data_IF_103507935934
#
_entry.id   IF_103507935934
#
_cell.length_a   1.000
_cell.length_b   1.000
_cell.length_c   1.000
_cell.angle_alpha   90.00
_cell.angle_beta   90.00
_cell.angle_gamma   90.00
#
_symmetry.space_group_name_H-M   'P 1'
#
loop_
_entity.id
_entity.type
_entity.pdbx_description
1 polymer ?
#
# COMPACT_ATOMS: atom_id res chain seq x y z
N UNK A 1 13.36 28.57 -0.35
CA UNK A 1 12.82 27.79 -0.15
C UNK A 1 12.08 27.23 -1.85
N UNK A 2 11.96 27.50 -2.87
CA UNK A 2 11.30 27.02 -3.92
C UNK A 2 12.42 26.26 -4.36
N UNK A 3 14.17 26.28 -4.56
CA UNK A 3 14.73 25.64 -5.32
C UNK A 3 14.89 24.12 -4.41
N UNK A 4 14.57 23.82 -3.14
CA UNK A 4 14.54 22.79 -2.17
C UNK A 4 13.58 21.95 -2.71
N UNK A 5 12.32 22.80 -3.06
CA UNK A 5 11.28 21.98 -3.33
C UNK A 5 11.00 21.08 -4.97
N UNK A 6 12.35 22.05 -5.74
CA UNK A 6 11.93 21.20 -7.33
C UNK A 6 13.08 20.36 -7.19
N UNK A 7 14.14 20.40 -6.13
CA UNK A 7 15.12 19.36 -6.04
C UNK A 7 14.92 18.09 -5.81
N UNK A 8 13.53 18.31 -4.35
CA UNK A 8 13.39 16.95 -3.77
C UNK A 8 11.65 16.73 -4.02
N UNK A 9 11.33 17.15 -4.89
CA UNK A 9 10.06 17.04 -5.44
C UNK A 9 9.61 15.54 -5.65
N UNK A 10 9.90 14.98 -6.79
CA UNK A 10 9.63 13.60 -6.79
C UNK A 10 9.78 12.69 -5.52
N UNK A 11 10.68 12.62 -4.25
CA UNK A 11 11.40 12.07 -3.42
C UNK A 11 9.87 12.51 -2.26
N UNK A 12 9.81 13.53 -2.18
CA UNK A 12 8.02 14.35 -1.72
C UNK A 12 6.53 13.47 -2.17
N UNK A 13 7.21 13.05 -3.67
CA UNK A 13 5.66 12.93 -4.40
C UNK A 13 5.85 11.33 -3.97
N UNK A 14 6.94 10.34 -3.79
CA UNK A 14 7.23 8.93 -3.85
C UNK A 14 6.80 8.52 -1.98
N UNK A 15 7.28 9.40 -0.81
CA UNK A 15 6.71 9.40 0.24
C UNK A 15 5.35 9.76 0.59
N UNK A 16 4.74 10.55 -0.66
CA UNK A 16 3.15 10.34 -0.33
C UNK A 16 2.29 9.17 -1.18
N UNK A 17 2.86 8.79 -1.94
CA UNK A 17 2.47 7.62 -2.27
C UNK A 17 2.34 6.57 -1.67
N UNK A 18 3.72 6.21 -1.36
CA UNK A 18 4.04 4.69 -0.50
C UNK A 18 3.16 5.31 0.72
N UNK A 19 3.16 6.48 1.06
CA UNK A 19 2.40 6.66 2.81
C UNK A 19 1.29 6.28 2.27
N UNK A 20 -0.15 6.17 1.35
CA UNK A 20 -0.76 6.01 0.67
C UNK A 20 -1.67 4.27 0.81
N UNK A 21 -0.39 3.96 -0.04
CA UNK A 21 -0.37 1.98 -0.16
C UNK A 21 0.27 1.43 1.24
N UNK A 22 0.72 2.35 1.85
CA UNK A 22 0.92 1.83 3.44
C UNK A 22 -0.35 1.76 4.42
N UNK A 23 -1.70 2.88 4.42
CA UNK A 23 -2.82 2.99 4.94
C UNK A 23 -3.67 1.64 4.24
N UNK A 24 -3.62 1.31 3.05
CA UNK A 24 -4.01 0.41 2.81
C UNK A 24 -3.61 -0.92 2.77
N UNK A 25 -2.73 -1.16 3.38
CA UNK A 25 -1.81 -2.56 4.03
C UNK A 25 -2.43 -2.19 5.25
N UNK A 26 -2.64 -0.85 6.30
CA UNK A 26 -3.14 -0.93 7.49
C UNK A 26 -4.60 -1.42 7.61
N UNK A 27 -5.19 -0.92 7.05
CA UNK A 27 -7.08 -1.56 7.25
C UNK A 27 -6.65 -3.11 7.35
N UNK A 28 -5.70 -3.75 6.50
CA UNK A 28 -5.70 -5.78 6.70
C UNK A 28 -5.03 -6.30 7.67
N UNK A 29 -3.66 -5.52 7.91
CA UNK A 29 -3.08 -5.83 9.32
C UNK A 29 -4.18 -5.38 10.71
N UNK A 30 -4.97 -4.29 10.49
CA UNK A 30 -5.70 -4.06 11.50
C UNK A 30 -6.19 -5.02 12.14
N UNK A 31 -6.75 -6.45 11.59
CA UNK A 31 -7.44 -7.72 11.64
C UNK A 31 -6.60 -8.77 11.36
N UNK A 32 -5.31 -9.00 11.84
CA UNK A 32 -4.19 -9.62 11.56
C UNK A 32 -4.04 -10.41 10.41
N UNK A 33 -5.09 -9.54 9.56
CA UNK A 33 -4.57 -10.89 7.96
C UNK A 33 -3.34 -9.87 6.88
N UNK A 34 -2.04 -10.74 6.79
CA UNK A 34 -1.52 -10.21 5.74
C UNK A 34 -1.84 -10.21 4.52
N UNK A 35 -1.49 -9.81 3.90
CA UNK A 35 -1.86 -9.38 2.45
C UNK A 35 -0.84 -8.65 1.77
N UNK A 36 0.11 -9.83 0.32
CA UNK A 36 1.13 -9.51 -0.76
C UNK A 36 0.42 -8.76 -2.29
N UNK A 37 -0.83 -8.64 -2.11
CA UNK A 37 -1.83 -8.05 -3.18
C UNK A 37 -1.86 -6.86 -3.47
N UNK A 38 -1.29 -6.38 -2.58
CA UNK A 38 -0.84 -4.59 -3.07
C UNK A 38 -0.11 -4.17 -4.46
N UNK A 39 1.01 -4.47 -4.62
CA UNK A 39 1.30 -4.73 -5.92
C UNK A 39 0.46 -5.01 -6.96
N UNK A 40 -0.12 -6.23 -7.00
CA UNK A 40 -0.86 -6.51 -8.42
C UNK A 40 -1.75 -5.79 -8.06
N UNK A 41 -2.59 -5.37 -7.20
CA UNK A 41 -4.05 -4.44 -7.53
C UNK A 41 -3.54 -2.98 -7.68
N UNK A 42 -2.40 -2.53 -7.59
CA UNK A 42 -2.17 -1.44 -8.10
C UNK A 42 -1.43 -1.26 -9.25
N UNK A 43 -0.75 -2.66 -9.64
CA UNK A 43 -0.72 -2.91 -11.44
C UNK A 43 -2.07 -2.64 -12.01
N UNK A 44 -3.19 -2.95 -11.41
CA UNK A 44 -4.65 -3.31 -12.17
C UNK A 44 -4.75 -2.08 -12.76
N UNK A 45 -4.69 -1.21 -11.66
CA UNK A 45 -5.11 0.24 -11.79
C UNK A 45 -4.27 1.40 -12.34
N UNK A 46 -3.07 0.81 -12.24
CA UNK A 46 -2.00 1.75 -13.56
C UNK A 46 -2.29 1.43 -14.82
N UNK A 47 -2.19 0.00 -15.23
CA UNK A 47 -2.58 -0.07 -16.60
C UNK A 47 -3.70 0.23 -17.14
N UNK A 48 -5.17 0.18 -16.26
CA UNK A 48 -5.94 0.55 -16.79
C UNK A 48 -6.13 2.02 -16.98
N UNK A 49 -5.37 3.04 -16.44
CA UNK A 49 -5.58 4.71 -16.31
C UNK A 49 -4.79 4.88 -17.34
N UNK A 50 -3.71 3.81 -17.85
CA UNK A 50 -3.02 4.26 -18.68
C UNK A 50 -3.43 3.93 -20.25
N UNK A 51 -4.20 2.97 -20.46
CA UNK A 51 -4.91 2.07 -21.53
C UNK A 51 -6.19 3.44 -21.76
N UNK A 52 -6.87 3.89 -20.81
CA UNK A 52 -7.92 4.95 -20.85
C UNK A 52 -7.40 6.24 -20.88
N UNK A 53 -5.78 6.80 -20.69
CA UNK A 53 -5.65 8.04 -20.97
C UNK A 53 -4.90 7.75 -22.32
N UNK A 54 -4.07 7.24 -22.27
CA UNK A 54 -3.75 7.22 -23.99
C UNK A 54 -4.30 6.62 -25.16
N UNK A 55 -4.94 5.51 -24.78
CA UNK A 55 -5.60 4.64 -25.96
C UNK A 55 -6.62 5.35 -26.28
N UNK A 56 -7.92 5.53 -25.27
CA UNK A 56 -9.32 6.13 -25.68
C UNK A 56 -9.36 7.62 -25.40
N UNK A 57 -8.13 8.29 -25.05
CA UNK A 57 -7.87 9.44 -24.42
C UNK A 57 -9.32 10.26 -23.48
N UNK A 58 -9.58 9.71 -22.61
CA UNK A 58 -10.33 10.11 -21.45
C UNK A 58 -9.52 10.62 -20.43
N UNK A 59 -10.56 11.41 -20.60
CA UNK A 59 -10.25 12.05 -18.53
C UNK A 59 -9.70 12.25 -17.88
N UNK A 60 -8.56 12.56 -17.02
CA UNK A 60 -7.71 11.96 -16.18
C UNK A 60 -8.93 11.76 -14.82
N UNK A 61 -9.81 12.81 -14.77
CA UNK A 61 -10.71 11.80 -13.48
C UNK A 61 -11.60 10.73 -13.58
N UNK A 62 -12.12 10.94 -14.74
CA UNK A 62 -12.91 9.41 -14.73
C UNK A 62 -11.75 8.36 -14.96
N UNK A 63 -10.52 8.64 -15.53
CA UNK A 63 -9.71 7.26 -15.58
C UNK A 63 -9.32 6.77 -14.42
N UNK A 64 -8.93 8.32 -13.15
CA UNK A 64 -9.18 7.63 -11.89
C UNK A 64 -9.89 6.98 -10.94
N UNK A 65 -11.24 7.02 -11.49
CA UNK A 65 -12.04 6.58 -10.87
C UNK A 65 -11.94 5.10 -11.03
N UNK A 66 -12.05 4.70 -12.84
CA UNK A 66 -12.23 3.66 -13.10
C UNK A 66 -11.33 2.41 -12.89
N UNK A 67 -9.84 3.20 -13.07
CA UNK A 67 -8.76 2.52 -11.88
C UNK A 67 -8.70 2.48 -10.49
N UNK A 68 -9.89 3.20 -9.92
CA UNK A 68 -9.98 3.04 -8.36
C UNK A 68 -11.05 1.51 -8.34
N UNK A 69 -12.56 1.80 -8.90
CA UNK A 69 -13.14 0.52 -9.33
C UNK A 69 -12.48 -0.67 -9.67
N UNK A 70 -11.96 -0.92 -10.66
CA UNK A 70 -11.06 -1.93 -11.18
C UNK A 70 -10.07 -2.42 -9.87
N UNK A 71 -9.11 -1.63 -9.07
CA UNK A 71 -8.58 -2.02 -8.02
C UNK A 71 -9.79 -2.50 -6.88
N UNK A 72 -10.51 -2.03 -6.83
CA UNK A 72 -11.74 -2.68 -5.89
C UNK A 72 -12.26 -3.90 -6.38
N UNK A 73 -12.60 -4.39 -7.53
CA UNK A 73 -13.49 -5.20 -8.45
C UNK A 73 -12.42 -6.61 -8.11
N UNK A 74 -11.10 -6.03 -8.63
CA UNK A 74 -10.41 -7.06 -8.21
C UNK A 74 -9.75 -7.65 -7.41
N UNK A 75 -9.53 -6.46 -6.06
CA UNK A 75 -9.35 -6.98 -4.93
C UNK A 75 -10.95 -8.11 -4.12
N UNK A 76 -12.07 -7.71 -4.37
CA UNK A 76 -13.18 -8.52 -4.06
C UNK A 76 -13.63 -9.54 -4.83
N UNK A 77 -12.82 -9.76 -6.00
CA UNK A 77 -13.17 -11.07 -6.56
C UNK A 77 -12.17 -12.41 -6.08
N UNK A 78 -10.65 -11.87 -5.99
CA UNK A 78 -9.72 -12.08 -5.05
C UNK A 78 -9.77 -12.58 -3.43
N UNK A 79 -10.61 -11.48 -2.60
CA UNK A 79 -10.84 -11.80 -1.74
C UNK A 79 -12.15 -12.89 -1.44
N UNK A 80 -12.83 -12.55 -2.47
CA UNK A 80 -13.72 -13.76 -2.10
C UNK A 80 -13.52 -15.28 -2.34
N UNK A 81 -12.23 -15.73 -3.35
CA UNK A 81 -11.23 -16.80 -3.66
C UNK A 81 -10.50 -17.34 -2.16
N UNK A 82 -9.57 -16.18 -1.94
CA UNK A 82 -8.51 -16.18 -1.32
C UNK A 82 -9.02 -16.39 0.59
N UNK A 83 -10.39 -15.54 0.58
CA UNK A 83 -10.67 -15.58 2.15
C UNK A 83 -11.17 -16.81 2.83
N UNK A 84 -11.36 -18.15 1.81
CA UNK A 84 -11.38 -19.18 2.50
C UNK A 84 -10.50 -19.83 2.67
N UNK A 85 -9.02 -19.55 2.30
CA UNK A 85 -7.58 -19.89 3.04
C UNK A 85 -7.63 -19.28 4.35
N UNK A 86 -6.49 -20.34 5.29
CA UNK A 86 -6.67 -20.14 6.93
C UNK A 86 -5.22 -19.97 6.73
N UNK A 87 -4.55 -19.21 7.69
CA UNK A 87 -3.03 -18.72 8.18
C UNK A 87 -2.57 -18.26 6.89
N UNK A 88 -1.10 -18.71 6.67
CA UNK A 88 -0.30 -18.17 5.92
C UNK A 88 -0.37 -18.88 4.40
N UNK A 89 -1.02 -19.27 4.14
CA UNK A 89 -1.75 -19.82 3.01
C UNK A 89 -2.50 -18.52 2.06
N UNK A 90 -3.19 -17.36 3.08
CA UNK A 90 -3.74 -16.52 2.65
C UNK A 90 -2.48 -15.75 1.64
N UNK A 91 -1.67 -15.19 2.37
CA UNK A 91 -0.73 -14.35 2.06
C UNK A 91 0.11 -14.86 0.95
N UNK A 92 0.37 -16.67 0.81
CA UNK A 92 0.87 -16.88 -0.62
C UNK A 92 -0.02 -16.72 -1.88
N UNK A 93 -1.31 -17.10 -1.01
CA UNK A 93 -1.93 -16.70 -2.48
C UNK A 93 -2.05 -15.76 -3.19
N UNK A 94 -2.34 -14.59 -2.09
CA UNK A 94 -2.22 -13.20 -2.82
C UNK A 94 -0.78 -12.86 -3.05
N UNK A 95 0.30 -13.07 -2.74
CA UNK A 95 1.64 -13.09 -3.63
C UNK A 95 1.40 -13.71 -4.75
N UNK A 96 1.07 -14.65 -4.97
CA UNK A 96 1.17 -15.39 -6.35
C UNK A 96 0.20 -14.35 -7.44
N UNK A 97 -1.12 -14.19 -6.48
CA UNK A 97 -1.87 -13.31 -7.38
C UNK A 97 -0.73 -12.01 -8.10
N UNK A 98 -0.09 -11.23 -7.01
CA UNK A 98 0.72 -10.43 -7.42
C UNK A 98 1.85 -10.69 -8.93
N UNK A 99 1.96 -11.99 -8.44
CA UNK A 99 3.19 -12.37 -9.26
C UNK A 99 2.63 -13.07 -11.07
N UNK A 100 1.14 -13.24 -10.60
CA UNK A 100 0.27 -13.55 -11.84
C UNK A 100 0.24 -12.13 -12.68
N UNK A 101 -0.35 -11.13 -11.57
CA UNK A 101 -0.30 -10.17 -12.36
C UNK A 101 0.95 -9.18 -13.43
N UNK A 102 1.53 -9.59 -12.67
CA UNK A 102 3.07 -9.08 -13.09
C UNK A 102 3.39 -9.54 -14.46
N UNK A 103 3.42 -11.16 -14.47
CA UNK A 103 3.92 -12.25 -15.44
C UNK A 103 3.03 -11.47 -16.49
N UNK A 104 1.45 -11.68 -16.48
CA UNK A 104 0.80 -11.26 -17.56
C UNK A 104 0.97 -9.86 -17.70
N UNK A 105 1.41 -8.92 -16.96
CA UNK A 105 1.81 -7.21 -17.70
C UNK A 105 3.53 -7.51 -18.80
N UNK A 106 4.11 -8.94 -18.33
CA UNK A 106 5.19 -9.00 -18.45
C UNK A 106 4.87 -9.59 -20.72
N UNK A 107 3.65 -10.23 -20.47
CA UNK A 107 3.51 -11.27 -21.87
C UNK A 107 2.76 -10.36 -22.50
N UNK A 108 1.79 -9.44 -21.91
CA UNK A 108 0.78 -8.57 -22.80
C UNK A 108 1.05 -7.37 -23.89
N UNK A 109 2.13 -8.09 -24.21
CA UNK A 109 2.74 -6.54 -25.14
C UNK A 109 1.82 -5.48 -26.34
N UNK A 110 0.83 -5.67 -26.33
CA UNK A 110 -0.47 -4.94 -26.95
C UNK A 110 -1.04 -3.63 -26.18
N UNK A 111 -0.97 -4.15 -24.86
CA UNK A 111 -1.32 -3.52 -23.67
C UNK A 111 -0.74 -2.51 -22.99
N UNK A 112 0.37 -3.53 -22.55
CA UNK A 112 1.05 -3.12 -21.51
C UNK A 112 2.73 -2.55 -21.79
N UNK A 113 3.06 -2.72 -23.52
CA UNK A 113 4.43 -2.93 -23.69
C UNK A 113 5.31 -3.94 -22.90
N UNK A 114 5.02 -5.14 -22.50
CA UNK A 114 5.39 -6.22 -22.08
C UNK A 114 6.84 -5.91 -21.72
N UNK A 115 7.49 -6.72 -21.96
CA UNK A 115 9.15 -6.35 -21.04
C UNK A 115 9.64 -4.74 -20.64
N UNK A 116 9.18 -4.05 -22.07
CA UNK A 116 9.62 -2.86 -22.52
C UNK A 116 8.87 -1.78 -21.48
N UNK A 117 7.53 -2.27 -20.83
CA UNK A 117 6.79 -1.45 -20.36
C UNK A 117 6.11 0.07 -21.47
N UNK A 118 5.42 0.88 -20.51
CA UNK A 118 4.75 1.76 -21.65
C UNK A 118 5.19 3.23 -20.84
N UNK A 119 6.17 3.74 -22.00
CA UNK A 119 6.61 5.29 -22.23
C UNK A 119 5.37 6.40 -23.02
N UNK A 120 5.87 7.67 -22.18
CA UNK A 120 5.47 8.66 -22.62
C UNK A 120 3.99 9.05 -22.33
N UNK A 121 4.04 8.21 -20.82
CA UNK A 121 2.89 8.51 -19.88
C UNK A 121 2.33 9.91 -19.88
N UNK A 122 1.34 10.79 -19.91
CA UNK A 122 1.19 12.34 -19.74
C UNK A 122 1.31 12.71 -18.20
N UNK A 123 1.94 13.26 -17.70
CA UNK A 123 2.05 13.71 -16.45
C UNK A 123 0.99 14.58 -15.91
N UNK A 124 -0.32 13.92 -15.41
CA UNK A 124 -1.35 14.53 -14.58
C UNK A 124 -1.18 14.96 -13.46
N UNK A 125 -0.68 13.66 -12.59
CA UNK A 125 -0.62 13.96 -11.40
C UNK A 125 0.63 14.46 -10.79
N UNK A 126 -0.13 15.55 -10.01
CA UNK A 126 0.62 16.62 -9.08
C UNK A 126 0.78 16.37 -8.00
N UNK A 127 2.22 16.71 -6.94
CA UNK A 127 1.75 16.99 -5.52
C UNK A 127 1.19 17.15 -4.56
N UNK A 128 -0.54 17.99 -5.18
CA UNK A 128 -1.03 18.31 -4.33
C UNK A 128 -2.38 17.30 -4.32
N UNK A 129 -2.29 16.54 -5.52
CA UNK A 129 -3.12 15.44 -6.05
C UNK A 129 -2.71 14.31 -4.71
N UNK A 130 -1.53 13.98 -4.59
CA UNK A 130 -1.02 13.04 -3.77
C UNK A 130 -1.19 13.30 -2.28
N UNK A 131 -1.06 14.72 -2.04
CA UNK A 131 -1.56 15.42 -0.91
C UNK A 131 -3.19 14.74 -0.14
N UNK A 132 -3.86 15.35 -1.40
CA UNK A 132 -5.39 15.30 -0.63
C UNK A 132 -5.72 13.75 -0.61
N UNK A 133 -5.43 12.81 -1.91
CA UNK A 133 -5.83 11.19 -1.32
C UNK A 133 -4.79 10.95 -0.52
N UNK A 134 -3.63 11.84 0.45
CA UNK A 134 -3.03 11.14 1.39
C UNK A 134 -4.43 11.21 2.78
N UNK A 135 -4.83 12.57 2.60
CA UNK A 135 -5.67 12.93 3.57
C UNK A 135 -6.99 12.42 3.57
N UNK A 136 -7.61 12.45 1.88
CA UNK A 136 -8.56 11.85 2.14
C UNK A 136 -8.69 10.22 2.29
N UNK A 137 -7.50 9.57 2.68
CA UNK A 137 -7.39 7.94 2.67
C UNK A 137 -6.90 8.07 4.10
N UNK A 138 -6.36 9.15 4.99
CA UNK A 138 -6.18 8.97 6.69
C UNK A 138 -7.52 9.24 6.57
N UNK A 139 -8.16 10.26 6.48
CA UNK A 139 -9.63 10.44 6.44
C UNK A 139 -10.04 9.38 6.97
N UNK A 140 -10.27 8.70 5.71
CA UNK A 140 -11.24 7.28 5.49
C UNK A 140 -10.82 6.21 6.58
N UNK A 141 -9.78 5.56 7.38
CA UNK A 141 -9.10 5.16 7.86
C UNK A 141 -9.45 5.44 9.31
N UNK A 142 -9.40 6.75 9.49
CA UNK A 142 -9.66 7.04 10.96
C UNK A 142 -11.34 7.04 11.06
N UNK A 143 -12.12 7.42 10.20
CA UNK A 143 -13.69 7.49 10.01
C UNK A 143 -14.02 6.03 10.45
N UNK A 144 -13.31 5.00 9.22
CA UNK A 144 -13.81 3.46 9.61
C UNK A 144 -13.26 3.19 11.21
N UNK A 145 -12.37 3.07 11.34
CA UNK A 145 -11.36 2.83 12.81
C UNK A 145 -12.11 3.29 14.07
N UNK A 146 -13.19 4.60 13.84
CA UNK A 146 -14.08 5.53 14.60
C UNK A 146 -15.76 4.52 14.51
N UNK A 147 -15.80 3.58 13.70
CA UNK A 147 -16.83 3.55 13.27
C UNK A 147 -17.30 2.18 13.81
N UNK A 148 -18.90 1.44 14.37
CA UNK A 148 -18.69 0.06 14.47
C UNK A 148 -17.69 -0.91 13.70
N UNK A 149 -17.34 -0.84 12.47
CA UNK A 149 -16.16 -1.42 12.29
C UNK A 149 -15.09 -1.78 12.49
N UNK A 150 -14.69 -0.60 13.10
CA UNK A 150 -13.42 -0.70 13.64
C UNK A 150 -13.65 -1.46 15.06
N UNK A 151 -14.51 -1.33 15.34
CA UNK A 151 -14.74 -2.07 16.88
C UNK A 151 -14.74 -3.97 16.60
N UNK A 152 -15.34 -4.05 15.32
CA UNK A 152 -15.73 -5.43 14.97
C UNK A 152 -14.23 -5.85 14.25
N UNK A 153 -13.30 -4.91 13.74
CA UNK A 153 -11.35 -5.61 13.47
C UNK A 153 -11.18 -5.62 14.53
N UNK A 154 -11.16 -4.57 15.89
CA UNK A 154 -10.17 -4.88 17.02
C UNK A 154 -10.54 -6.39 17.33
N UNK A 155 -12.06 -6.81 17.71
CA UNK A 155 -12.45 -7.86 18.26
C UNK A 155 -12.09 -9.15 17.30
N UNK A 156 -11.74 -8.93 15.85
CA UNK A 156 -11.34 -10.36 15.21
C UNK A 156 -9.90 -9.93 15.20
N UNK A 157 -9.27 -9.30 15.52
CA UNK A 157 -7.99 -8.95 15.65
C UNK A 157 -7.61 -9.96 17.05
N UNK A 158 -8.41 -9.88 18.00
CA UNK A 158 -8.11 -10.17 19.17
C UNK A 158 -8.40 -11.65 19.28
N UNK A 159 -9.71 -12.21 18.94
CA UNK A 159 -9.80 -13.35 18.61
C UNK A 159 -10.77 -13.87 17.63
N UNK A 160 -10.79 -14.60 16.46
CA UNK A 160 -11.37 -14.78 15.23
C UNK A 160 -12.57 -15.55 15.41
N UNK A 161 -12.47 -16.47 16.41
CA UNK A 161 -13.25 -17.37 16.70
C UNK A 161 -14.27 -17.08 17.73
N UNK A 162 -13.66 -16.04 18.51
CA UNK A 162 -15.32 -15.74 19.45
C UNK A 162 -15.90 -15.00 19.14
N UNK A 163 -15.49 -13.88 17.64
CA UNK A 163 -16.26 -13.43 17.03
C UNK A 163 -17.24 -14.14 16.20
N UNK A 164 -16.57 -15.17 15.11
CA UNK A 164 -17.24 -15.90 14.65
C UNK A 164 -18.54 -17.09 15.31
N UNK A 165 -18.21 -17.44 16.70
CA UNK A 165 -18.93 -18.02 17.29
C UNK A 165 -20.23 -17.22 17.87
N UNK A 166 -20.02 -15.62 17.68
CA UNK A 166 -21.00 -14.88 17.91
C UNK A 166 -22.23 -14.48 17.16
N UNK A 167 -21.56 -14.98 15.88
CA UNK A 167 -22.55 -14.63 14.85
C UNK A 167 -22.40 -13.74 14.01
N UNK A 168 -20.96 -13.00 14.36
CA UNK A 168 -21.06 -12.42 13.11
C UNK A 168 -19.91 -13.01 11.96
N UNK A 169 -20.64 -12.40 10.70
CA UNK A 169 -19.64 -12.82 9.07
C UNK A 169 -18.04 -11.89 9.68
N UNK A 170 -17.30 -12.46 9.34
CA UNK A 170 -16.08 -12.52 9.60
C UNK A 170 -15.51 -12.13 8.25
N UNK A 171 -15.82 -13.22 7.84
CA UNK A 171 -15.56 -13.27 6.25
C UNK A 171 -15.35 -11.91 5.42
N UNK A 172 -16.86 -11.36 5.67
CA UNK A 172 -17.96 -10.08 5.23
C UNK A 172 -16.57 -9.00 5.81
N UNK A 173 -16.35 -8.80 6.78
CA UNK A 173 -15.49 -7.54 7.44
C UNK A 173 -13.68 -7.72 6.60
N UNK A 174 -13.56 -9.18 6.54
CA UNK A 174 -12.01 -8.95 6.11
C UNK A 174 -12.11 -8.76 4.03
N UNK A 175 -13.47 -9.22 3.44
CA UNK A 175 -13.72 -9.11 1.88
C UNK A 175 -13.29 -7.16 2.23
N UNK A 176 -14.84 -6.98 2.84
CA UNK A 176 -14.78 -5.50 2.79
C UNK A 176 -13.67 -4.40 2.97
N UNK A 177 -12.23 -4.86 3.42
CA UNK A 177 -11.68 -3.90 4.17
C UNK A 177 -10.56 -4.57 2.47
N UNK A 178 -10.32 -5.75 2.32
CA UNK A 178 -9.41 -6.11 1.48
C UNK A 178 -9.98 -5.70 0.07
N UNK A 179 -11.07 -5.40 -0.06
CA UNK A 179 -12.03 -4.42 -1.19
C UNK A 179 -11.45 -2.80 -1.19
N UNK A 180 -11.48 -2.53 -0.15
CA UNK A 180 -11.20 -0.83 0.02
C UNK A 180 -9.70 -0.84 0.58
N UNK A 181 -8.78 -1.77 0.85
CA UNK A 181 -7.16 -2.08 -0.02
C UNK A 181 -6.85 -1.88 -1.15
N UNK A 182 -7.79 -2.83 -2.09
CA UNK A 182 -7.85 -2.71 -3.46
C UNK A 182 -8.27 -1.58 -3.87
N UNK A 183 -9.39 -0.83 -3.47
CA UNK A 183 -9.66 0.58 -4.27
C UNK A 183 -8.47 1.52 -3.94
N UNK A 184 -7.88 1.86 -2.94
CA UNK A 184 -6.62 2.53 -2.70
C UNK A 184 -5.37 2.31 -3.03
N UNK A 185 -5.06 0.66 -3.89
CA UNK A 185 -3.93 0.57 -4.42
C UNK A 185 -4.17 0.59 -5.52
N UNK A 186 -5.21 0.05 -6.24
CA UNK A 186 -5.85 0.62 -7.31
C UNK A 186 -5.27 2.09 -8.04
N UNK A 187 -6.16 2.90 -7.48
CA UNK A 187 -5.96 4.41 -6.93
C UNK A 187 -4.64 5.49 -7.06
N UNK A 188 -3.92 4.30 -6.11
CA UNK A 188 -1.90 4.88 -5.98
C UNK A 188 -1.43 4.07 -7.13
N UNK A 189 -2.18 3.19 -7.99
CA UNK A 189 -1.18 2.67 -9.24
C UNK A 189 -1.66 3.91 -10.19
N UNK A 190 -2.39 4.48 -10.29
CA UNK A 190 -3.17 5.19 -11.55
C UNK A 190 -2.26 6.77 -11.53
N UNK A 191 -1.96 7.24 -10.15
CA UNK A 191 -1.64 8.52 -9.75
C UNK A 191 0.32 7.89 -9.96
N UNK A 192 0.67 7.01 -9.36
CA UNK A 192 2.17 6.43 -9.49
C UNK A 192 2.24 6.59 -11.32
N UNK A 193 1.21 6.22 -12.07
CA UNK A 193 1.52 6.18 -13.52
C UNK A 193 1.67 7.04 -14.28
N UNK A 194 0.94 8.22 -13.68
CA UNK A 194 1.07 9.56 -14.10
C UNK A 194 1.54 10.42 -13.57
N UNK A 195 2.60 10.31 -12.28
CA UNK A 195 3.49 10.71 -11.51
C UNK A 195 4.81 10.82 -12.43
N UNK A 196 4.76 9.51 -13.01
CA UNK A 196 6.31 8.86 -13.18
C UNK A 196 7.03 8.97 -14.58
N UNK A 197 5.55 9.00 -15.65
CA UNK A 197 5.70 9.32 -17.30
C UNK A 197 6.33 7.76 -17.76
N UNK A 198 6.39 6.67 -17.15
CA UNK A 198 7.07 5.37 -17.31
C UNK A 198 6.29 4.62 -16.08
N UNK A 199 5.79 3.47 -16.79
CA UNK A 199 5.60 2.04 -15.98
C UNK A 199 6.20 0.88 -16.35
N UNK A 200 7.17 -0.05 -15.76
CA UNK A 200 7.42 -0.87 -15.88
C UNK A 200 6.55 -2.33 -15.13
N UNK A 201 6.53 -3.71 -15.88
CA UNK A 201 5.50 -4.48 -14.96
C UNK A 201 6.38 -4.91 -13.49
N UNK A 202 7.97 -4.68 -14.05
CA UNK A 202 8.97 -5.12 -12.58
C UNK A 202 8.40 -3.97 -11.39
N UNK A 203 7.64 -2.68 -11.62
CA UNK A 203 7.53 -2.10 -10.52
C UNK A 203 6.23 -2.21 -9.36
N UNK A 204 5.72 -3.57 -10.20
CA UNK A 204 4.66 -3.99 -9.55
C UNK A 204 4.48 -5.70 -8.82
N UNK A 205 5.68 -5.89 -8.57
CA UNK A 205 6.03 -7.29 -8.34
C UNK A 205 5.89 -7.23 -6.43
N UNK A 206 6.46 -8.33 -5.82
CA UNK A 206 6.61 -9.07 -4.44
C UNK A 206 7.37 -7.90 -3.83
N UNK A 207 8.57 -7.54 -4.10
CA UNK A 207 8.90 -6.31 -3.53
C UNK A 207 7.94 -5.62 -3.15
N UNK A 208 7.40 -4.55 -4.68
CA UNK A 208 6.59 -3.50 -4.07
C UNK A 208 5.47 -4.24 -2.65
N UNK A 209 5.34 -5.14 -2.70
CA UNK A 209 3.85 -5.32 -2.07
C UNK A 209 4.22 -5.41 -0.10
N UNK A 210 6.09 -5.99 -0.47
CA UNK A 210 6.78 -5.98 0.79
C UNK A 210 7.07 -5.02 1.35
N UNK A 211 7.62 -3.98 0.56
CA UNK A 211 7.73 -2.44 1.12
C UNK A 211 6.15 -1.61 1.73
N UNK A 212 5.33 -2.23 0.99
CA UNK A 212 4.14 -1.72 1.22
C UNK A 212 3.26 -2.31 2.39
N UNK A 213 3.25 -3.52 3.26
CA UNK A 213 3.00 -4.18 4.26
C UNK A 213 4.52 -3.67 5.35
N UNK A 214 5.93 -3.46 5.29
CA UNK A 214 6.52 -2.93 6.08
C UNK A 214 6.77 -1.78 6.67
N UNK A 215 6.08 -0.82 5.83
CA UNK A 215 6.43 0.48 6.11
C UNK A 215 4.84 0.89 7.41
N UNK A 216 3.81 0.27 7.15
CA UNK A 216 2.54 0.31 8.90
C UNK A 216 2.88 -0.86 9.69
N UNK A 217 4.12 -1.54 9.54
CA UNK A 217 4.10 -2.80 10.47
C UNK A 217 5.58 -2.03 11.45
N UNK A 218 6.80 -1.17 10.86
CA UNK A 218 7.76 -0.57 11.07
C UNK A 218 6.96 0.73 11.87
N UNK A 219 5.83 1.30 11.17
CA UNK A 219 5.34 2.61 11.54
C UNK A 219 4.13 2.22 13.30
N UNK A 220 3.66 0.91 13.02
CA UNK A 220 2.94 0.58 14.28
C UNK A 220 1.52 0.31 13.91
N UNK A 221 0.92 -0.88 13.56
CA UNK A 221 -0.45 -1.21 13.16
C UNK A 221 -1.61 -0.65 13.47
N UNK A 222 -1.28 -0.08 14.84
CA UNK A 222 -2.69 0.70 15.64
C UNK A 222 -2.54 1.96 15.47
N UNK A 223 -1.42 2.94 15.02
CA UNK A 223 -1.30 3.77 14.94
C UNK A 223 -1.20 4.80 13.38
N UNK A 224 -2.43 5.32 12.99
CA UNK A 224 -2.45 5.80 12.08
C UNK A 224 -1.02 6.97 11.77
N UNK A 225 -0.18 7.76 12.66
CA UNK A 225 0.94 8.61 11.91
C UNK A 225 2.30 7.75 12.20
N UNK A 226 1.94 6.77 13.11
CA UNK A 226 3.20 5.62 12.94
C UNK A 226 3.31 5.29 11.53
N UNK A 227 2.12 4.91 11.19
CA UNK A 227 2.24 4.37 9.52
C UNK A 227 2.77 5.15 8.73
N UNK A 228 2.24 6.40 8.25
CA UNK A 228 2.97 7.36 7.84
C UNK A 228 4.32 7.99 7.82
N UNK A 229 4.86 7.99 9.19
CA UNK A 229 6.20 7.70 9.69
C UNK A 229 7.18 7.09 8.71
N UNK A 230 6.47 5.47 9.24
CA UNK A 230 7.25 4.12 8.72
C UNK A 230 7.36 4.10 6.97
N UNK A 231 6.15 4.89 6.32
CA UNK A 231 6.01 5.11 4.85
C UNK A 231 7.76 5.93 4.40
N UNK A 232 6.93 7.16 5.34
CA UNK A 232 8.31 8.16 4.75
C UNK A 232 9.89 7.56 5.29
N UNK A 233 10.39 6.78 6.13
CA UNK A 233 11.44 6.75 6.76
C UNK A 233 11.73 5.34 5.30
N UNK A 234 11.01 4.27 5.03
CA UNK A 234 11.29 3.11 4.08
C UNK A 234 11.33 4.06 3.01
N UNK A 235 10.92 4.99 2.63
CA UNK A 235 11.10 6.02 1.06
C UNK A 235 12.26 6.93 1.21
N UNK A 236 12.21 7.62 1.99
CA UNK A 236 13.65 8.43 2.00
C UNK A 236 14.77 7.99 2.78
N UNK A 237 14.89 6.80 3.16
CA UNK A 237 16.19 5.80 3.41
C UNK A 237 17.14 5.76 2.13
N UNK A 238 16.40 5.04 1.44
CA UNK A 238 16.85 4.20 -0.06
C UNK A 238 17.25 5.61 -0.65
N UNK A 239 16.80 7.08 -0.69
CA UNK A 239 17.12 7.92 -1.48
C UNK A 239 18.47 8.69 -0.72
N UNK A 240 18.20 8.88 0.63
CA UNK A 240 19.61 9.01 0.60
C UNK A 240 21.07 8.15 1.14
N UNK A 241 20.75 6.94 0.70
CA UNK A 241 21.68 6.00 0.44
C UNK A 241 21.88 5.62 -0.89
N UNK A 242 21.41 7.02 -1.48
CA UNK A 242 21.89 6.52 -2.99
C UNK A 242 23.33 6.64 -4.07
N UNK A 243 24.27 6.78 -3.11
CA UNK A 243 26.13 6.65 -2.89
C UNK A 243 25.86 5.03 -3.28
N UNK A 244 25.27 4.25 -3.41
CA UNK A 244 25.43 2.79 -3.66
C UNK A 244 24.39 1.81 -3.79
N UNK A 245 24.19 1.05 -4.69
CA UNK A 245 23.10 0.16 -4.96
C UNK A 245 22.65 -1.08 -4.41
N UNK A 246 23.94 -1.85 -3.93
CA UNK A 246 24.21 -2.64 -3.12
C UNK A 246 24.06 -2.44 -1.53
N UNK A 247 25.27 -1.37 -1.04
CA UNK A 247 24.68 -1.10 0.27
C UNK A 247 23.60 -0.40 0.72
N UNK A 248 22.64 0.12 -0.16
CA UNK A 248 21.50 0.43 -0.08
C UNK A 248 20.26 -0.94 0.52
N UNK A 249 20.25 -1.85 -0.42
CA UNK A 249 19.64 -3.34 -0.21
C UNK A 249 20.11 -4.11 1.50
N UNK A 250 21.40 -4.01 2.09
CA UNK A 250 22.02 -4.67 3.19
C UNK A 250 21.36 -3.96 4.14
N UNK A 251 21.52 -2.52 4.23
CA UNK A 251 21.27 -0.99 4.90
C UNK A 251 19.99 -1.48 5.28
N UNK A 252 19.01 -1.62 4.36
CA UNK A 252 17.26 -1.71 4.45
C UNK A 252 17.16 -2.92 5.65
N UNK A 253 17.08 -3.83 4.59
CA UNK A 253 17.26 -4.95 5.44
C UNK A 253 17.71 -4.71 6.85
N UNK A 254 18.92 -4.11 7.35
CA UNK A 254 19.45 -4.48 8.61
C UNK A 254 18.47 -3.56 9.53
N UNK A 255 18.44 -2.41 8.93
CA UNK A 255 17.24 -0.90 9.62
C UNK A 255 15.75 -1.55 10.29
N UNK A 256 15.59 -2.21 9.30
CA UNK A 256 14.21 -3.04 9.20
C UNK A 256 14.58 -4.12 10.40
N UNK A 257 15.62 -4.99 10.64
CA UNK A 257 15.68 -6.03 11.09
C UNK A 257 16.13 -5.39 12.85
N UNK A 258 16.20 -4.46 12.96
CA UNK A 258 16.71 -3.80 14.23
C UNK A 258 15.40 -2.87 14.86
N UNK A 259 14.66 -2.40 13.85
CA UNK A 259 13.45 -1.91 13.87
C UNK A 259 12.76 -3.10 14.51
N UNK A 260 12.52 -4.28 14.00
CA UNK A 260 11.75 -5.32 14.73
C UNK A 260 12.34 -5.65 15.74
N UNK A 261 13.19 -5.82 16.19
CA UNK A 261 14.10 -6.00 17.60
C UNK A 261 13.86 -5.38 18.00
N UNK A 262 13.68 -4.09 18.43
CA UNK A 262 14.34 -2.70 19.26
C UNK A 262 12.71 -1.85 19.31
N UNK A 263 11.82 -2.24 18.14
CA UNK A 263 10.53 -1.42 18.12
C UNK A 263 9.19 -2.59 17.96
N UNK A 264 9.21 -3.35 18.83
CA UNK A 264 8.26 -4.58 18.87
C UNK A 264 7.08 -3.79 18.82
N UNK A 265 6.52 -2.77 18.95
CA UNK A 265 5.30 -2.03 18.84
C UNK A 265 5.59 -0.80 17.70
N UNK A 266 6.31 -0.77 16.77
CA UNK A 266 6.48 0.15 15.84
C UNK A 266 7.21 1.50 16.63
N UNK A 267 7.79 2.19 15.61
CA UNK A 267 8.11 3.92 15.96
C UNK A 267 7.34 4.64 16.44
N UNK A 268 5.65 4.32 16.59
CA UNK A 268 5.07 5.03 17.20
C UNK A 268 4.77 4.52 19.20
N UNK A 269 5.47 3.68 19.06
CA UNK A 269 5.34 3.26 20.70
C UNK A 269 6.99 4.30 21.54
N UNK A 270 7.93 4.68 20.79
CA UNK A 270 8.81 5.58 21.00
C UNK A 270 8.20 6.36 22.36
N UNK A 271 7.10 7.10 21.91
CA UNK A 271 6.86 8.15 22.95
C UNK A 271 6.16 7.75 24.95
N UNK A 272 5.66 7.03 24.59
CA UNK A 272 5.27 5.72 25.16
C UNK A 272 6.42 5.02 26.06
N UNK A 273 7.27 4.49 26.02
CA UNK A 273 8.53 4.17 26.35
C UNK A 273 9.34 4.88 26.85
N UNK A 274 9.67 6.53 26.15
CA UNK A 274 10.38 7.34 27.12
C UNK A 274 9.31 7.69 28.08
N UNK A 275 8.04 7.71 28.75
CA UNK A 275 7.58 8.01 29.31
C UNK A 275 7.62 7.00 30.66
N UNK A 276 7.77 5.78 30.25
CA UNK A 276 7.67 4.84 31.46
C UNK A 276 9.23 4.47 31.97
N UNK A 277 10.57 5.02 30.92
CA UNK A 277 11.53 5.06 31.49
C UNK A 277 11.74 6.12 32.64
N UNK A 278 10.82 7.12 32.79
CA UNK A 278 10.89 8.36 33.39
C UNK A 278 10.24 7.59 34.40
N UNK A 279 9.61 7.19 34.51
CA UNK A 279 8.39 6.62 35.97
C UNK A 279 9.61 5.66 36.89
N UNK A 280 10.41 4.70 35.87
CA UNK A 280 11.36 3.66 36.86
C UNK A 280 12.96 3.98 37.16
N UNK A 281 13.15 5.62 37.54
CA UNK A 281 13.72 6.85 38.22
C UNK A 281 13.54 7.50 39.33
#
# INVERSE_FOLDING_TARGET
MSEFYYTYENVIDLCLLNAVLAFGCLLLLGVNLLSLATGGLMAVGAYLSIWLTMQERWPFGPALLAATLAGALAAAGLGALVLRLRGDYFAMATLAFTEVVRILALNWDPVTGGALGVFGIPKYTETWQLLLLLALVVYFVWALRRSALGDRMRAIAEDELAVTASGHDVARVKLALFTASGAIAGLGGALAAHLNSFVAPGDFGFLRSMDAVIAPVLGGVWNLLGAAIGAIILTALPEVLRFSAQLREVLIGAVTLLAILFLPTGIASLPRLLVRGRIAQ
#
